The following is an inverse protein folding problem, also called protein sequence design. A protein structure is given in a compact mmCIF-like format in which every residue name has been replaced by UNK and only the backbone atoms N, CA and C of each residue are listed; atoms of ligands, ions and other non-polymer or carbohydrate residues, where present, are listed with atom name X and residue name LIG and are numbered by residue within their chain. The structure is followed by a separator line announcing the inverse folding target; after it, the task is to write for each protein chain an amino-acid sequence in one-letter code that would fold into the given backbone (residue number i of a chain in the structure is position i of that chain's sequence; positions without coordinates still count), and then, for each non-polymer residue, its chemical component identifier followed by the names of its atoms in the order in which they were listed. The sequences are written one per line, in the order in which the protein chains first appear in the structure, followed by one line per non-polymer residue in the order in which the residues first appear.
data_IF_074781482227
#
_entry.id   IF_074781482227
#
_cell.length_a   1.000
_cell.length_b   1.000
_cell.length_c   1.000
_cell.angle_alpha   90.00
_cell.angle_beta   90.00
_cell.angle_gamma   90.00
#
_symmetry.space_group_name_H-M   'P 1'
#
loop_
_entity.id
_entity.type
_entity.pdbx_description
1 polymer ?
#
# COMPACT_ATOMS: atom_id res chain seq x y z
N UNK A 1 -11.28 -24.72 10.29
CA UNK A 1 -10.30 -24.45 10.32
C UNK A 1 -9.83 -23.42 8.88
N UNK A 2 -9.34 -22.51 9.20
CA UNK A 2 -8.57 -21.65 7.84
C UNK A 2 -7.46 -21.54 8.07
N UNK A 3 -6.77 -22.27 7.48
CA UNK A 3 -5.22 -21.81 7.31
C UNK A 3 -4.71 -20.84 6.26
N UNK A 4 -3.25 -20.31 6.43
CA UNK A 4 -3.21 -19.82 5.38
C UNK A 4 -2.29 -19.66 4.57
N UNK A 5 -2.10 -20.00 3.05
CA UNK A 5 -1.09 -20.65 2.30
C UNK A 5 0.23 -19.68 2.30
N UNK A 6 1.16 -20.55 2.80
CA UNK A 6 2.53 -20.02 2.01
C UNK A 6 3.39 -21.03 1.56
N UNK A 7 3.73 -20.51 0.27
CA UNK A 7 4.49 -21.72 -0.19
C UNK A 7 6.02 -22.31 -0.06
N UNK A 8 5.83 -23.18 -0.38
CA UNK A 8 6.72 -24.06 0.19
C UNK A 8 7.74 -24.09 -0.71
N UNK A 9 9.56 -23.82 -0.41
CA UNK A 9 10.41 -24.66 -1.27
C UNK A 9 10.50 -26.39 -1.10
N UNK A 10 11.36 -26.79 -1.81
CA UNK A 10 11.80 -28.34 -1.88
C UNK A 10 11.96 -28.43 -0.50
N UNK A 11 11.89 -29.83 0.45
CA UNK A 11 11.28 -30.52 1.57
C UNK A 11 13.60 -30.73 1.43
N UNK A 12 13.74 -30.32 2.40
CA UNK A 12 14.74 -30.49 3.21
C UNK A 12 15.22 -32.25 3.40
N UNK A 13 16.19 -32.57 3.07
CA UNK A 13 16.05 -34.52 3.05
C UNK A 13 16.27 -35.11 3.75
N UNK A 14 16.40 -34.92 5.46
CA UNK A 14 16.25 -35.61 6.60
C UNK A 14 15.59 -34.21 7.65
N UNK A 15 14.76 -33.92 7.69
CA UNK A 15 14.41 -33.02 9.32
C UNK A 15 13.52 -31.91 9.34
N UNK A 16 12.67 -31.90 10.24
CA UNK A 16 12.16 -30.22 10.20
C UNK A 16 12.68 -28.90 9.83
N UNK A 17 11.97 -28.38 8.52
CA UNK A 17 12.72 -27.16 8.26
C UNK A 17 11.62 -26.01 9.03
N UNK A 18 12.67 -24.90 9.66
CA UNK A 18 11.52 -23.89 10.37
C UNK A 18 11.33 -22.86 9.36
N UNK A 19 11.14 -21.91 9.12
CA UNK A 19 10.77 -20.62 8.30
C UNK A 19 10.15 -19.49 9.11
N UNK A 20 10.76 -18.67 9.58
CA UNK A 20 10.79 -17.40 10.03
C UNK A 20 9.72 -16.62 9.28
N UNK A 21 8.20 -15.72 9.82
CA UNK A 21 7.70 -15.57 9.21
C UNK A 21 7.13 -14.08 9.72
N UNK A 22 7.72 -14.22 10.61
CA UNK A 22 7.47 -12.85 11.42
C UNK A 22 8.43 -12.71 12.76
N UNK A 23 9.32 -11.58 12.75
CA UNK A 23 10.18 -10.99 14.29
C UNK A 23 9.13 -9.81 14.63
N UNK A 24 8.44 -10.02 16.08
CA UNK A 24 8.27 -9.02 17.16
C UNK A 24 8.82 -7.79 16.93
N UNK A 25 7.86 -6.68 16.98
CA UNK A 25 8.62 -5.12 17.12
C UNK A 25 9.44 -5.38 18.18
N UNK A 26 11.08 -5.44 18.65
CA UNK A 26 11.54 -4.72 20.01
C UNK A 26 10.69 -4.95 21.21
N UNK A 27 10.85 -6.51 21.15
CA UNK A 27 10.84 -7.37 22.57
C UNK A 27 12.27 -7.46 23.59
N UNK A 28 12.64 -6.19 24.10
CA UNK A 28 13.59 -6.49 24.73
C UNK A 28 13.99 -8.28 25.69
N UNK A 29 15.11 -8.94 25.66
CA UNK A 29 15.01 -10.05 26.37
C UNK A 29 14.81 -10.16 27.57
N UNK A 30 13.55 -10.23 28.42
CA UNK A 30 13.16 -10.07 29.50
C UNK A 30 14.37 -11.00 30.50
N UNK A 31 15.10 -10.29 30.93
CA UNK A 31 16.41 -10.84 31.82
C UNK A 31 15.56 -11.95 33.22
N UNK A 32 15.43 -13.02 33.40
CA UNK A 32 15.41 -13.77 34.45
C UNK A 32 14.06 -14.53 34.65
N UNK A 33 13.67 -14.77 33.58
CA UNK A 33 12.11 -15.67 32.99
C UNK A 33 12.89 -16.72 32.16
N UNK A 34 12.42 -17.99 32.32
CA UNK A 34 12.23 -18.97 31.37
C UNK A 34 11.87 -18.48 29.78
N UNK A 35 12.45 -18.90 28.48
CA UNK A 35 12.07 -18.77 27.19
C UNK A 35 10.95 -19.39 27.14
N UNK A 36 10.08 -18.82 27.08
CA UNK A 36 8.34 -19.51 26.44
C UNK A 36 8.47 -19.60 24.64
N UNK A 37 8.19 -21.18 24.40
CA UNK A 37 8.02 -21.38 23.28
C UNK A 37 6.28 -22.04 23.29
N UNK A 38 5.70 -21.72 22.48
CA UNK A 38 4.23 -21.85 21.92
C UNK A 38 4.19 -22.92 21.10
N UNK A 39 3.67 -23.96 20.90
CA UNK A 39 3.97 -25.14 20.02
C UNK A 39 2.66 -25.19 19.63
N UNK A 40 2.45 -24.96 17.87
CA UNK A 40 1.54 -24.84 17.22
C UNK A 40 0.78 -23.34 17.34
N UNK A 41 -0.15 -22.71 18.74
CA UNK A 41 -0.31 -21.75 18.87
C UNK A 41 -0.17 -21.60 20.11
N UNK A 42 0.09 -20.01 20.81
CA UNK A 42 -0.11 -19.70 22.16
C UNK A 42 -1.62 -20.04 22.96
N UNK A 43 -0.82 -20.64 23.82
CA UNK A 43 -2.62 -21.74 24.42
C UNK A 43 -3.44 -20.17 24.72
N UNK A 44 -4.38 -20.61 24.90
CA UNK A 44 -5.80 -19.19 24.80
C UNK A 44 -5.86 -18.50 23.87
N UNK A 45 -5.21 -18.89 22.75
CA UNK A 45 -5.23 -17.98 21.03
C UNK A 45 -6.84 -18.69 20.41
N UNK A 46 -7.24 -18.09 19.75
CA UNK A 46 -8.24 -18.37 18.91
C UNK A 46 -8.02 -18.64 17.41
N UNK A 47 -7.91 -19.32 17.11
CA UNK A 47 -7.37 -19.25 15.69
C UNK A 47 -7.43 -18.94 14.49
N UNK A 48 -8.80 -19.04 14.23
CA UNK A 48 -9.55 -18.01 13.42
C UNK A 48 -9.73 -16.39 13.56
N UNK A 49 -9.73 -15.97 14.41
CA UNK A 49 -9.82 -14.43 15.52
C UNK A 49 -9.41 -13.66 15.71
N UNK A 50 -7.94 -14.83 16.47
CA UNK A 50 -6.60 -13.72 17.17
C UNK A 50 -7.68 -13.51 18.88
N UNK A 51 -8.88 -13.47 18.95
CA UNK A 51 -9.29 -13.42 20.42
C UNK A 51 -8.43 -14.41 21.60
N UNK A 52 -7.95 -13.86 22.36
CA UNK A 52 -6.90 -14.60 23.40
C UNK A 52 -8.17 -14.41 24.98
N UNK A 53 -7.70 -15.60 25.58
CA UNK A 53 -8.14 -15.90 26.57
C UNK A 53 -7.29 -14.53 27.49
N UNK A 54 -8.01 -14.40 28.55
CA UNK A 54 -7.31 -13.19 29.52
C UNK A 54 -6.08 -13.44 30.87
N UNK A 55 -5.96 -14.90 30.77
CA UNK A 55 -5.46 -15.93 31.54
C UNK A 55 -3.63 -16.40 30.47
N UNK A 56 -4.02 -15.88 29.27
CA UNK A 56 -3.00 -16.45 28.19
C UNK A 56 -1.80 -15.34 28.18
N UNK A 57 -0.68 -16.36 28.32
CA UNK A 57 0.97 -15.89 28.58
C UNK A 57 1.00 -14.97 27.46
N UNK A 58 2.58 -14.13 27.37
CA UNK A 58 2.85 -14.10 26.32
C UNK A 58 4.23 -14.88 26.03
N UNK A 59 3.91 -15.23 24.72
CA UNK A 59 5.01 -16.08 24.38
C UNK A 59 6.48 -15.20 23.26
N UNK A 60 7.94 -15.86 23.94
CA UNK A 60 8.54 -15.33 22.92
C UNK A 60 9.19 -15.76 21.30
N UNK A 61 8.95 -17.45 20.90
CA UNK A 61 8.71 -17.74 20.25
C UNK A 61 7.55 -18.59 20.15
N UNK A 62 6.77 -18.46 18.28
CA UNK A 62 5.60 -19.92 18.58
C UNK A 62 6.33 -20.66 16.88
N UNK A 63 6.22 -21.99 17.46
CA UNK A 63 6.39 -22.79 16.23
C UNK A 63 5.19 -23.04 15.83
N UNK A 64 4.82 -22.86 14.73
CA UNK A 64 3.64 -23.59 14.13
C UNK A 64 3.96 -24.33 12.99
N UNK A 65 2.70 -24.94 12.87
CA UNK A 65 2.83 -26.01 11.72
C UNK A 65 2.21 -26.38 10.40
N UNK A 66 3.33 -26.53 9.40
CA UNK A 66 2.69 -26.79 8.16
C UNK A 66 2.17 -24.85 7.85
N UNK A 67 0.95 -24.39 8.32
CA UNK A 67 0.58 -23.08 7.86
C UNK A 67 0.79 -22.67 9.06
N UNK A 68 0.58 -20.93 8.92
CA UNK A 68 0.33 -20.06 9.61
C UNK A 68 -1.17 -20.21 9.68
N UNK A 69 -1.70 -19.55 11.22
CA UNK A 69 -3.22 -19.47 11.01
C UNK A 69 -3.58 -18.20 11.18
N UNK A 70 -4.75 -17.69 11.22
CA UNK A 70 -5.40 -16.10 10.90
C UNK A 70 -4.87 -15.45 12.20
N UNK A 71 -5.48 -15.88 13.49
CA UNK A 71 -4.95 -15.46 14.85
C UNK A 71 -2.90 -15.52 15.10
N UNK A 72 -2.36 -16.08 14.55
CA UNK A 72 -0.83 -15.24 14.87
C UNK A 72 -0.88 -13.77 14.13
N UNK A 73 -1.83 -13.25 13.15
CA UNK A 73 -1.70 -11.47 12.69
C UNK A 73 -2.69 -10.85 13.43
N UNK A 74 -3.55 -11.49 13.78
CA UNK A 74 -4.85 -10.72 14.31
C UNK A 74 -5.11 -10.48 15.53
N UNK A 75 -4.95 -8.83 16.44
CA UNK A 75 -5.02 -8.61 17.56
C UNK A 75 -6.45 -9.07 18.31
N UNK A 76 -6.63 -9.03 19.61
CA UNK A 76 -5.05 -8.83 20.40
C UNK A 76 -4.08 -10.00 20.53
N UNK A 77 -4.60 -11.15 20.29
CA UNK A 77 -3.76 -12.55 20.08
C UNK A 77 -2.36 -12.94 19.32
N UNK A 78 -1.98 -11.47 17.65
CA UNK A 78 -1.01 -11.33 17.57
C UNK A 78 0.36 -10.79 18.80
N UNK A 79 -0.34 -10.13 19.47
CA UNK A 79 1.10 -9.77 20.74
C UNK A 79 1.20 -10.84 21.56
N UNK A 80 0.97 -11.96 21.97
CA UNK A 80 0.88 -13.19 22.47
C UNK A 80 1.97 -13.60 21.75
N UNK A 81 2.33 -13.99 20.36
CA UNK A 81 2.51 -14.98 20.07
C UNK A 81 4.16 -14.91 19.81
N UNK A 82 4.79 -13.98 20.12
CA UNK A 82 6.30 -13.13 19.62
C UNK A 82 6.89 -14.07 18.15
N UNK A 83 8.28 -14.71 17.87
CA UNK A 83 8.71 -15.07 17.06
C UNK A 83 7.86 -15.88 16.09
N UNK A 84 7.10 -15.65 14.84
CA UNK A 84 6.78 -16.90 14.19
C UNK A 84 7.39 -17.53 13.60
N UNK A 85 8.06 -18.84 14.09
CA UNK A 85 8.54 -19.84 13.12
C UNK A 85 7.26 -21.21 12.73
N UNK A 86 6.95 -21.46 11.07
CA UNK A 86 6.76 -22.56 10.51
C UNK A 86 7.62 -23.18 10.17
N UNK A 87 7.31 -24.71 11.16
CA UNK A 87 7.72 -25.75 10.85
C UNK A 87 7.04 -26.77 10.09
N UNK A 88 7.63 -27.21 8.58
CA UNK A 88 7.36 -28.49 7.52
C UNK A 88 7.11 -29.36 8.38
N UNK A 89 6.14 -29.91 8.12
CA UNK A 89 5.78 -31.56 8.45
C UNK A 89 5.57 -32.27 7.81
N UNK A 90 5.73 -32.07 6.18
CA UNK A 90 5.81 -32.75 5.60
C UNK A 90 4.28 -33.25 4.48
N UNK A 91 3.25 -31.78 4.97
CA UNK A 91 2.08 -32.17 4.54
C UNK A 91 1.73 -32.20 2.85
N UNK A 92 0.69 -32.64 2.48
CA UNK A 92 0.80 -32.28 0.83
C UNK A 92 0.08 -30.90 0.44
N UNK A 93 1.14 -30.23 -0.20
CA UNK A 93 0.77 -28.89 -0.47
C UNK A 93 -0.51 -28.78 -1.23
N UNK A 94 -0.85 -30.09 -1.49
CA UNK A 94 -2.57 -30.19 -2.72
C UNK A 94 -3.52 -29.26 -1.16
N UNK A 95 -3.17 -29.70 -0.11
CA UNK A 95 -4.42 -29.14 1.12
C UNK A 95 -4.26 -27.61 1.33
N UNK A 96 -3.41 -27.27 0.75
CA UNK A 96 -3.86 -25.36 0.71
C UNK A 96 -4.26 -25.39 -0.67
N UNK A 97 -4.58 -25.99 -1.78
CA UNK A 97 -5.54 -25.32 -2.61
C UNK A 97 -6.98 -24.78 -2.40
N UNK A 98 -7.20 -23.86 -3.39
CA UNK A 98 -8.27 -23.30 -2.22
C UNK A 98 -8.45 -22.24 -1.41
N UNK A 99 -7.71 -22.11 -0.53
CA UNK A 99 -7.10 -21.17 0.55
C UNK A 99 -6.89 -19.77 -0.19
N UNK A 100 -8.00 -19.13 0.31
CA UNK A 100 -8.16 -17.70 -0.34
C UNK A 100 -7.24 -16.98 0.62
N UNK A 101 -6.71 -16.95 1.25
CA UNK A 101 -5.81 -16.20 2.00
C UNK A 101 -4.29 -16.34 2.82
N UNK A 102 -3.33 -15.85 2.29
CA UNK A 102 -2.32 -16.12 2.13
C UNK A 102 -1.27 -15.12 3.08
N UNK A 103 -0.11 -15.33 3.33
CA UNK A 103 0.62 -14.46 4.45
C UNK A 103 2.04 -14.12 2.77
N UNK A 104 2.85 -12.98 2.94
CA UNK A 104 3.54 -12.26 1.59
C UNK A 104 4.46 -13.11 2.17
N UNK A 105 5.63 -13.92 1.26
CA UNK A 105 6.35 -14.55 1.35
C UNK A 105 7.68 -14.04 0.50
N UNK A 106 8.79 -13.33 1.12
CA UNK A 106 9.85 -13.20 -0.04
C UNK A 106 10.28 -13.64 -0.99
N UNK A 107 9.77 -15.59 -1.64
CA UNK A 107 10.18 -15.57 -2.92
C UNK A 107 8.64 -14.92 -3.78
N UNK A 108 7.80 -15.12 -3.31
CA UNK A 108 6.43 -14.79 -4.25
C UNK A 108 6.62 -12.82 -4.57
N UNK A 109 7.14 -12.49 -3.43
CA UNK A 109 7.34 -10.88 -4.09
C UNK A 109 8.63 -10.73 -4.39
N UNK A 110 9.76 -11.72 -5.10
CA UNK A 110 10.94 -11.68 -5.94
C UNK A 110 10.44 -12.19 -7.00
N UNK A 111 9.29 -12.96 -7.35
CA UNK A 111 8.31 -13.27 -8.65
C UNK A 111 7.42 -11.96 -8.89
N UNK A 112 7.17 -11.30 -8.37
CA UNK A 112 6.34 -10.39 -8.99
C UNK A 112 6.88 -9.02 -9.25
N UNK A 113 8.31 -8.86 -8.37
CA UNK A 113 8.68 -7.29 -9.16
C UNK A 113 9.39 -7.41 -10.62
N UNK A 114 9.39 -6.33 -10.96
CA UNK A 114 9.46 -5.79 -12.30
C UNK A 114 11.05 -6.82 -12.68
N UNK A 115 11.72 -7.41 -13.62
CA UNK A 115 13.11 -7.44 -13.90
C UNK A 115 13.35 -6.17 -14.91
N UNK A 116 14.72 -5.70 -14.96
CA UNK A 116 15.45 -4.60 -14.93
C UNK A 116 16.40 -4.67 -16.07
N UNK A 117 15.88 -5.02 -17.61
CA UNK A 117 16.91 -5.25 -18.78
C UNK A 117 18.13 -4.10 -18.82
N UNK A 118 18.97 -4.73 -19.58
CA UNK A 118 20.24 -3.93 -19.68
C UNK A 118 19.92 -3.06 -21.04
N UNK A 119 19.26 -3.12 -22.13
CA UNK A 119 18.50 -2.41 -23.29
C UNK A 119 17.40 -1.61 -22.73
N UNK A 120 17.32 -1.37 -21.78
CA UNK A 120 16.09 -0.61 -20.90
C UNK A 120 16.16 0.75 -20.99
N UNK A 121 15.31 1.72 -21.42
CA UNK A 121 15.36 3.13 -21.42
C UNK A 121 14.48 3.90 -20.37
N UNK A 122 14.44 5.14 -20.07
CA UNK A 122 13.28 5.73 -18.78
C UNK A 122 11.88 5.39 -19.27
N UNK A 123 11.70 5.46 -20.44
CA UNK A 123 10.11 5.07 -21.13
C UNK A 123 9.69 3.44 -20.91
N UNK A 124 10.56 2.54 -20.64
CA UNK A 124 10.77 1.07 -20.07
C UNK A 124 9.71 0.92 -18.62
N UNK A 125 10.24 2.07 -18.26
CA UNK A 125 9.53 1.76 -16.81
C UNK A 125 8.15 2.69 -16.10
N UNK A 126 7.17 3.05 -17.37
CA UNK A 126 6.67 3.70 -16.94
C UNK A 126 6.79 5.62 -16.70
N UNK A 127 5.31 5.84 -16.93
CA UNK A 127 5.19 7.11 -16.39
C UNK A 127 4.05 7.04 -15.46
N UNK A 128 4.39 7.81 -14.13
CA UNK A 128 3.44 8.21 -12.81
C UNK A 128 2.97 9.66 -13.11
N UNK A 129 1.78 9.93 -13.16
CA UNK A 129 1.57 11.22 -12.58
C UNK A 129 0.63 10.86 -10.96
N UNK A 130 1.21 11.82 -10.00
CA UNK A 130 1.25 12.24 -8.37
C UNK A 130 -0.04 13.68 -8.43
N UNK A 131 -1.19 13.39 -8.82
CA UNK A 131 -1.70 14.53 -8.06
C UNK A 131 -1.97 14.47 -6.64
N UNK A 132 -1.28 15.81 -6.20
CA UNK A 132 -1.51 15.78 -4.63
C UNK A 132 -0.67 17.41 -4.16
N UNK A 133 -1.05 17.55 -3.09
CA UNK A 133 -0.17 18.86 -2.50
C UNK A 133 -1.21 19.80 -1.99
N UNK A 134 -1.42 20.67 -1.17
CA UNK A 134 -1.91 21.92 -0.78
C UNK A 134 -1.16 22.42 -0.11
N UNK A 135 -1.67 23.93 0.22
CA UNK A 135 -0.70 25.01 0.81
C UNK A 135 -0.09 24.23 2.38
N UNK A 136 -1.37 23.17 2.91
CA UNK A 136 -0.64 22.54 4.62
C UNK A 136 -0.49 21.22 4.48
N UNK A 137 -0.41 20.79 3.15
CA UNK A 137 0.19 19.70 2.88
C UNK A 137 1.57 18.90 1.79
N UNK A 138 2.46 20.23 1.42
CA UNK A 138 3.55 20.46 1.04
C UNK A 138 4.33 19.33 0.63
N UNK A 139 4.06 18.57 1.47
CA UNK A 139 5.58 17.23 1.92
C UNK A 139 4.92 15.74 1.00
N UNK A 140 3.87 15.89 0.93
CA UNK A 140 3.14 14.47 0.97
C UNK A 140 3.23 14.10 -0.51
N UNK A 141 3.32 15.19 -1.54
CA UNK A 141 3.17 14.50 -3.10
C UNK A 141 5.04 14.17 -3.18
N UNK A 142 5.62 15.40 -2.38
CA UNK A 142 7.14 15.10 -2.58
C UNK A 142 7.60 13.70 -2.18
N UNK A 143 7.38 13.01 -0.95
CA UNK A 143 7.59 11.43 -0.50
C UNK A 143 7.00 10.50 -1.41
N UNK A 144 5.99 10.50 -2.15
CA UNK A 144 5.16 9.84 -2.46
C UNK A 144 6.20 9.79 -3.82
N UNK A 145 6.15 11.17 -4.55
CA UNK A 145 7.04 10.99 -5.71
C UNK A 145 8.65 10.47 -5.70
N UNK A 146 9.36 10.78 -4.63
CA UNK A 146 10.58 9.76 -4.45
C UNK A 146 10.53 8.39 -3.84
N UNK A 147 9.43 8.13 -3.30
CA UNK A 147 9.02 6.46 -3.17
C UNK A 147 8.99 6.02 -4.35
N UNK A 148 8.20 6.73 -5.53
CA UNK A 148 7.88 6.05 -6.94
C UNK A 148 9.15 5.97 -7.65
N UNK A 149 10.31 6.60 -7.29
CA UNK A 149 11.75 6.52 -7.99
C UNK A 149 12.18 5.54 -7.13
N UNK A 150 12.17 5.44 -6.20
CA UNK A 150 13.15 4.75 -5.57
C UNK A 150 12.93 3.18 -5.72
N UNK A 151 11.69 2.22 -5.93
CA UNK A 151 11.03 1.46 -6.39
C UNK A 151 10.89 1.21 -7.66
N UNK A 152 11.41 2.26 -8.50
CA UNK A 152 12.11 1.54 -10.44
C UNK A 152 11.25 2.51 -11.01
N UNK A 153 10.24 3.40 -10.88
CA UNK A 153 9.17 3.97 -11.70
C UNK A 153 10.29 5.02 -12.71
N UNK A 154 10.11 5.08 -14.08
CA UNK A 154 10.78 5.36 -15.06
C UNK A 154 10.77 7.15 -15.44
N UNK A 155 9.54 7.67 -15.39
CA UNK A 155 9.18 9.07 -15.55
C UNK A 155 8.19 9.60 -13.87
N UNK A 156 8.24 10.47 -13.03
CA UNK A 156 7.01 10.47 -12.18
C UNK A 156 7.11 12.30 -12.69
N UNK A 157 5.55 12.72 -12.75
CA UNK A 157 5.29 13.62 -12.92
C UNK A 157 4.33 14.65 -11.45
N UNK A 158 4.73 15.40 -10.62
CA UNK A 158 4.18 15.83 -9.49
C UNK A 158 2.85 16.58 -10.87
N UNK A 159 1.99 16.60 -10.49
CA UNK A 159 0.62 17.58 -10.54
C UNK A 159 -0.07 18.34 -9.14
N UNK A 160 0.85 19.53 -8.82
CA UNK A 160 0.24 20.39 -8.08
C UNK A 160 0.27 21.50 -8.05
N UNK A 161 -0.76 22.54 -6.90
CA UNK A 161 -1.06 23.74 -7.21
C UNK A 161 0.00 24.45 -7.52
N UNK A 162 -0.24 25.27 -7.97
CA UNK A 162 0.27 26.70 -8.82
C UNK A 162 1.09 27.31 -7.53
N UNK A 163 0.21 27.56 -6.70
CA UNK A 163 0.99 28.33 -5.48
C UNK A 163 1.87 27.41 -4.58
N UNK A 164 2.27 26.03 -4.46
CA UNK A 164 3.32 25.39 -3.74
C UNK A 164 4.42 24.80 -4.68
N UNK A 165 3.94 24.96 -5.95
CA UNK A 165 4.74 24.68 -7.22
C UNK A 165 6.50 25.24 -6.86
N UNK A 166 6.76 26.49 -6.67
CA UNK A 166 8.28 26.63 -6.16
C UNK A 166 8.70 25.65 -4.99
N UNK A 167 7.72 25.54 -4.16
CA UNK A 167 8.28 25.08 -2.70
C UNK A 167 8.77 23.41 -2.92
N UNK A 168 7.54 22.75 -3.37
CA UNK A 168 7.77 21.52 -4.05
C UNK A 168 9.13 21.42 -4.62
N UNK A 169 9.22 22.29 -6.15
CA UNK A 169 10.86 22.34 -6.81
C UNK A 169 12.14 22.07 -6.34
N UNK A 170 11.52 22.97 -4.86
CA UNK A 170 12.65 23.16 -4.24
C UNK A 170 13.12 22.08 -3.47
N UNK A 171 12.23 20.92 -3.00
CA UNK A 171 12.20 19.65 -2.19
C UNK A 171 12.51 18.50 -2.94
N UNK A 172 12.32 18.44 -3.38
CA UNK A 172 12.24 17.48 -5.24
C UNK A 172 12.85 17.87 -6.30
N UNK A 173 13.77 16.97 -6.73
CA UNK A 173 14.20 17.62 -8.20
C UNK A 173 14.55 16.61 -9.59
N UNK A 174 14.00 15.33 -9.28
CA UNK A 174 14.01 14.48 -10.30
C UNK A 174 12.26 14.30 -10.82
N UNK A 175 11.07 14.94 -10.05
CA UNK A 175 9.94 14.98 -10.81
C UNK A 175 10.00 15.89 -11.91
N UNK A 176 9.12 15.83 -12.75
CA UNK A 176 8.84 16.72 -13.67
C UNK A 176 7.29 17.08 -12.81
N UNK A 177 6.80 18.47 -13.55
CA UNK A 177 5.62 19.23 -12.74
C UNK A 177 4.91 19.63 -14.13
N UNK A 178 3.50 19.21 -13.60
CA UNK A 178 2.06 19.59 -13.90
C UNK A 178 1.69 20.66 -13.38
N UNK A 179 2.05 22.29 -13.15
CA UNK A 179 1.46 22.84 -12.15
C UNK A 179 -0.23 23.04 -12.97
N UNK A 180 -1.22 23.09 -11.31
CA UNK A 180 -2.54 22.97 -11.78
C UNK A 180 -2.94 24.68 -11.25
N UNK A 181 -4.13 25.00 -11.85
CA UNK A 181 -4.94 25.84 -10.81
C UNK A 181 -5.22 25.89 -9.26
N UNK A 182 -4.91 26.84 -8.88
CA UNK A 182 -5.80 26.49 -7.53
C UNK A 182 -6.40 27.67 -7.22
N UNK A 183 -6.61 27.48 -5.89
CA UNK A 183 -7.44 28.97 -4.48
C UNK A 183 -6.82 28.95 -3.53
N UNK A 184 -6.00 30.01 -3.13
CA UNK A 184 -5.48 29.97 -1.87
C UNK A 184 -4.37 28.48 -1.44
N UNK A 185 -3.99 28.06 -2.60
CA UNK A 185 -3.19 26.52 -2.58
C UNK A 185 -3.62 25.63 -2.17
N UNK A 186 -5.45 26.05 -2.60
CA UNK A 186 -5.64 24.09 -3.19
C UNK A 186 -6.18 23.81 -4.22
N UNK A 187 -6.42 22.75 -4.44
CA UNK A 187 -6.85 22.67 -6.10
C UNK A 187 -8.33 23.11 -6.40
N UNK A 188 -8.78 23.67 -7.66
CA UNK A 188 -10.03 23.88 -8.28
C UNK A 188 -10.58 23.00 -8.96
N UNK A 189 -11.84 23.44 -9.43
CA UNK A 189 -12.32 22.49 -10.33
C UNK A 189 -11.76 22.46 -11.72
N UNK A 190 -10.74 24.09 -12.29
CA UNK A 190 -10.53 24.65 -12.81
C UNK A 190 -9.48 23.79 -13.16
N UNK A 191 -8.85 23.37 -12.69
CA UNK A 191 -7.61 22.19 -12.95
C UNK A 191 -7.57 20.99 -13.23
N UNK A 192 -9.10 20.40 -13.93
CA UNK A 192 -9.61 19.35 -13.99
C UNK A 192 -9.72 19.54 -16.06
N UNK A 193 -9.37 20.93 -16.53
CA UNK A 193 -9.07 20.78 -17.55
C UNK A 193 -7.64 20.94 -18.11
N UNK A 194 -6.60 21.60 -17.22
CA UNK A 194 -5.49 21.46 -17.27
C UNK A 194 -4.77 20.09 -17.50
N UNK A 195 -5.06 18.95 -16.29
CA UNK A 195 -5.02 17.58 -16.29
C UNK A 195 -5.68 16.74 -17.62
N UNK A 196 -6.77 17.03 -17.66
CA UNK A 196 -6.84 16.75 -18.96
C UNK A 196 -6.96 16.47 -20.35
N UNK A 197 -5.94 17.20 -20.26
CA UNK A 197 -5.01 17.95 -21.64
C UNK A 197 -3.59 16.96 -21.45
N UNK A 198 -3.53 16.32 -20.60
CA UNK A 198 -2.16 15.65 -20.58
C UNK A 198 -2.32 14.07 -19.59
N UNK A 199 -3.52 13.69 -19.58
CA UNK A 199 -3.63 12.38 -18.32
C UNK A 199 -3.25 11.29 -19.31
N UNK A 200 -3.80 11.32 -20.48
CA UNK A 200 -3.62 10.08 -21.88
C UNK A 200 -2.01 10.16 -21.56
N UNK A 201 -1.34 10.82 -21.22
CA UNK A 201 0.42 10.96 -21.18
C UNK A 201 1.06 9.70 -20.27
N UNK A 202 0.38 9.54 -18.95
CA UNK A 202 0.85 8.53 -18.20
C UNK A 202 -0.24 7.31 -18.07
N UNK A 203 0.44 6.42 -17.28
CA UNK A 203 0.59 4.61 -17.60
C UNK A 203 -0.63 4.84 -16.34
N UNK A 204 -0.30 5.33 -15.18
CA UNK A 204 -0.43 5.00 -13.89
C UNK A 204 -1.14 6.06 -13.02
N UNK A 205 -1.98 6.94 -12.26
CA UNK A 205 -2.24 7.98 -11.69
C UNK A 205 -1.99 7.57 -9.72
N UNK A 206 -1.85 8.52 -9.00
CA UNK A 206 -1.57 8.26 -7.46
C UNK A 206 -2.21 9.32 -7.56
N UNK A 207 -4.10 9.70 -6.57
CA UNK A 207 -4.40 11.01 -6.31
C UNK A 207 -4.56 10.71 -4.47
N UNK A 208 -4.07 11.77 -4.23
CA UNK A 208 -4.87 12.21 -2.95
C UNK A 208 -4.04 12.52 -1.90
N UNK A 209 -2.59 11.99 -1.49
CA UNK A 209 -1.62 12.86 -0.89
C UNK A 209 -1.51 14.24 -0.73
N UNK A 210 -1.60 14.63 0.36
CA UNK A 210 -2.09 16.35 0.74
C UNK A 210 -3.27 17.17 -0.14
N UNK A 211 -4.30 16.33 -0.62
CA UNK A 211 -4.92 17.30 -1.08
C UNK A 211 -5.90 18.36 -0.89
N UNK A 212 -5.91 18.09 0.82
CA UNK A 212 -6.97 18.66 1.69
C UNK A 212 -8.83 18.11 1.56
N UNK A 213 -9.56 18.50 1.99
CA UNK A 213 -10.61 18.45 2.19
C UNK A 213 -11.61 18.97 1.89
N UNK A 214 -10.82 20.49 1.20
CA UNK A 214 -12.03 22.13 1.41
C UNK A 214 -13.36 21.75 0.23
N UNK A 215 -14.05 22.63 0.27
CA UNK A 215 -14.82 22.76 -0.94
C UNK A 215 -14.57 22.50 -2.18
N UNK A 216 -13.65 23.42 -2.66
CA UNK A 216 -13.21 23.82 -4.22
C UNK A 216 -12.20 22.54 -4.37
N UNK A 217 -11.66 21.43 -3.46
CA UNK A 217 -11.16 20.25 -3.57
C UNK A 217 -12.11 19.15 -3.68
N UNK A 218 -12.85 19.05 -3.44
CA UNK A 218 -14.10 18.37 -3.68
C UNK A 218 -14.92 18.11 -4.72
N UNK A 219 -15.21 19.61 -5.09
CA UNK A 219 -15.49 19.77 -6.69
C UNK A 219 -14.80 19.18 -7.38
N UNK A 220 -13.48 19.98 -7.41
CA UNK A 220 -12.24 19.01 -8.27
C UNK A 220 -11.98 17.66 -8.07
N UNK A 221 -12.30 16.76 -6.96
CA UNK A 221 -12.16 15.42 -7.04
C UNK A 221 -13.81 14.92 -7.52
N UNK A 222 -14.36 15.47 -7.49
CA UNK A 222 -16.09 15.19 -7.86
C UNK A 222 -15.88 14.70 -9.34
N UNK A 223 -15.22 16.16 -9.51
CA UNK A 223 -15.36 16.11 -11.44
C UNK A 223 -14.14 15.63 -11.94
N UNK A 224 -13.31 15.01 -11.24
CA UNK A 224 -12.31 13.76 -11.50
C UNK A 224 -12.72 12.77 -11.62
N UNK A 225 -13.74 12.15 -10.65
CA UNK A 225 -14.04 10.85 -10.62
C UNK A 225 -15.07 10.67 -11.26
N UNK A 226 -15.88 11.47 -11.86
CA UNK A 226 -17.25 11.90 -12.65
C UNK A 226 -17.26 11.64 -14.26
N UNK A 227 -15.53 12.08 -14.10
CA UNK A 227 -15.00 12.25 -15.72
C UNK A 227 -15.98 13.62 -16.08
N UNK A 228 -16.26 14.42 -15.67
CA UNK A 228 -17.13 15.63 -15.85
C UNK A 228 -15.36 17.02 -15.70
N UNK A 229 -15.56 17.64 -16.73
CA UNK A 229 -14.66 18.69 -16.78
C UNK A 229 -15.12 19.56 -17.91
N UNK A 230 -14.89 20.87 -18.04
CA UNK A 230 -15.35 21.89 -19.03
C UNK A 230 -14.26 22.43 -19.71
N UNK A 231 -14.08 22.15 -20.96
CA UNK A 231 -13.31 22.50 -22.07
C UNK A 231 -13.27 24.08 -21.99
N UNK A 232 -12.13 24.68 -21.92
CA UNK A 232 -11.68 26.00 -22.20
C UNK A 232 -12.48 26.40 -23.84
N UNK A 233 -12.06 27.75 -24.06
CA UNK A 233 -11.84 28.65 -25.35
C UNK A 233 -10.92 27.81 -26.43
N UNK A 234 -11.24 27.36 -27.54
CA UNK A 234 -10.00 27.18 -28.19
C UNK A 234 -8.58 27.70 -28.25
N UNK A 235 -7.34 27.90 -27.89
CA UNK A 235 -6.47 28.42 -28.38
C UNK A 235 -6.93 29.36 -29.43
N UNK A 236 -6.24 30.37 -30.06
CA UNK A 236 -6.14 31.06 -30.89
C UNK A 236 -4.80 31.29 -31.10
N UNK A 237 -4.64 30.05 -32.11
CA UNK A 237 -2.65 29.80 -32.21
C UNK A 237 -2.74 28.35 -32.70
N UNK A 238 -1.24 28.36 -33.35
CA UNK A 238 -0.85 27.13 -34.02
C UNK A 238 -0.36 26.56 -32.83
N UNK A 239 -0.82 25.69 -32.20
CA UNK A 239 -1.25 24.51 -31.01
C UNK A 239 -2.65 23.95 -31.01
N UNK A 240 -2.50 23.01 -32.42
CA UNK A 240 -4.03 21.90 -31.82
C UNK A 240 -3.97 21.39 -30.11
N UNK A 241 -5.14 22.16 -29.28
CA UNK A 241 -5.77 21.51 -28.24
C UNK A 241 -6.10 20.29 -28.59
N UNK A 242 -5.54 18.57 -27.66
CA UNK A 242 -5.63 17.65 -28.19
C UNK A 242 -6.96 16.74 -27.59
N UNK A 243 -7.74 17.70 -26.94
CA UNK A 243 -8.91 17.50 -27.09
C UNK A 243 -9.92 18.46 -26.83
N UNK A 244 -10.76 18.20 -28.28
CA UNK A 244 -11.81 19.58 -28.86
C UNK A 244 -12.92 19.39 -28.58
N UNK A 245 -13.33 17.76 -27.87
CA UNK A 245 -14.76 17.63 -27.33
C UNK A 245 -14.95 17.71 -26.27
N UNK A 246 -16.42 17.35 -25.21
CA UNK A 246 -16.75 17.02 -24.08
C UNK A 246 -16.59 15.87 -24.02
N UNK A 247 -16.02 14.85 -24.35
CA UNK A 247 -15.57 13.36 -24.04
C UNK A 247 -15.48 13.36 -22.73
N UNK A 248 -16.17 12.11 -21.70
CA UNK A 248 -15.72 12.19 -20.47
C UNK A 248 -14.02 11.71 -20.25
N UNK A 249 -13.41 12.06 -19.23
CA UNK A 249 -12.75 12.12 -19.25
C UNK A 249 -12.05 10.15 -18.94
N UNK A 250 -11.28 9.63 -20.16
CA UNK A 250 -10.84 8.32 -19.63
C UNK A 250 -9.68 8.60 -18.66
N UNK A 251 -10.20 7.79 -17.20
CA UNK A 251 -9.09 7.86 -16.43
C UNK A 251 -7.94 6.53 -16.54
N UNK A 252 -6.68 6.54 -16.51
CA UNK A 252 -5.81 5.37 -16.32
C UNK A 252 -6.32 4.58 -14.74
N UNK A 253 -5.60 3.40 -14.60
CA UNK A 253 -5.21 2.62 -13.72
C UNK A 253 -4.78 3.72 -12.32
N UNK A 254 -5.47 3.66 -11.33
CA UNK A 254 -5.51 5.01 -10.03
C UNK A 254 -5.17 3.98 -8.86
N UNK A 255 -4.28 4.94 -8.00
CA UNK A 255 -3.90 4.82 -6.47
C UNK A 255 -4.67 5.77 -6.10
N UNK A 256 -5.38 5.63 -5.30
CA UNK A 256 -5.81 6.03 -4.50
C UNK A 256 -6.23 6.22 -2.71
N UNK A 257 -4.93 7.32 -2.25
CA UNK A 257 -4.88 7.56 -1.01
C UNK A 257 -5.22 8.74 0.09
N UNK A 258 -5.19 8.64 1.37
CA UNK A 258 -5.67 9.80 2.25
C UNK A 258 -6.66 10.40 1.56
N UNK A 259 -6.99 12.27 1.44
CA UNK A 259 -7.92 12.82 1.35
C UNK A 259 -8.63 12.28 -0.02
N UNK A 260 -8.00 11.83 -1.11
CA UNK A 260 -8.94 11.32 -1.86
C UNK A 260 -10.09 10.14 -0.86
N UNK A 261 -9.78 9.01 -0.80
CA UNK A 261 -10.29 8.34 0.01
C UNK A 261 -11.24 9.04 0.65
N UNK A 262 -10.95 10.15 1.94
CA UNK A 262 -12.25 10.82 2.57
C UNK A 262 -12.64 11.73 1.69
N UNK A 263 -12.67 11.96 0.49
CA UNK A 263 -13.25 12.73 -0.36
C UNK A 263 -14.42 12.14 -1.17
N UNK A 264 -13.27 10.54 -1.46
CA UNK A 264 -14.66 9.62 -2.38
C UNK A 264 -15.84 8.99 -1.02
N UNK A 265 -15.28 9.35 -0.09
CA UNK A 265 -16.31 8.36 1.40
C UNK A 265 -17.85 9.38 1.09
N UNK A 266 -17.83 10.62 0.20
CA UNK A 266 -18.85 12.02 0.58
C UNK A 266 -19.32 11.43 -1.13
N UNK A 267 -19.19 10.59 -2.03
CA UNK A 267 -19.59 10.47 -3.06
C UNK A 267 -20.43 9.01 -3.56
N UNK A 268 -21.81 8.85 -4.17
CA UNK A 268 -22.37 7.56 -4.07
C UNK A 268 -22.30 6.91 -5.25
N UNK A 269 -21.86 5.90 -4.97
CA UNK A 269 -21.57 4.50 -6.20
C UNK A 269 -20.06 4.84 -6.64
N UNK A 270 -19.60 5.87 -5.79
CA UNK A 270 -18.38 5.82 -6.98
C UNK A 270 -17.23 5.13 -7.30
N UNK A 271 -17.52 3.59 -7.11
CA UNK A 271 -16.44 2.70 -7.20
C UNK A 271 -16.69 2.66 -8.35
N UNK A 272 -17.88 2.43 -9.43
CA UNK A 272 -18.53 2.72 -10.55
C UNK A 272 -17.69 3.05 -11.60
N UNK A 273 -17.27 4.28 -11.51
CA UNK A 273 -16.33 5.15 -12.36
C UNK A 273 -14.85 5.02 -11.93
N UNK A 274 -14.17 4.08 -10.84
CA UNK A 274 -12.65 3.80 -11.06
C UNK A 274 -12.92 2.96 -12.27
N UNK A 275 -11.38 3.29 -12.54
CA UNK A 275 -10.49 2.42 -13.93
C UNK A 275 -10.34 0.75 -13.25
N UNK A 276 -10.76 -0.44 -14.01
CA UNK A 276 -10.37 -1.28 -13.87
C UNK A 276 -8.80 -1.14 -13.46
N UNK A 277 -7.79 -2.39 -12.46
CA UNK A 277 -6.54 -2.18 -12.15
C UNK A 277 -6.30 -0.87 -11.10
N UNK A 278 -7.32 -0.64 -10.22
CA UNK A 278 -7.05 0.64 -9.21
C UNK A 278 -7.00 -0.12 -7.81
N UNK A 279 -6.01 1.04 -7.08
CA UNK A 279 -5.84 0.49 -5.62
C UNK A 279 -6.16 1.20 -4.82
N UNK A 280 -6.89 1.32 -3.71
CA UNK A 280 -6.97 1.93 -2.93
C UNK A 280 -6.23 1.56 -1.13
N UNK A 281 -6.04 2.20 -0.74
CA UNK A 281 -4.72 2.64 0.80
C UNK A 281 -5.33 2.51 1.62
N UNK A 282 -6.62 2.83 2.13
CA UNK A 282 -6.90 3.17 3.39
C UNK A 282 -6.46 2.62 4.92
N UNK A 283 -6.64 3.50 6.02
CA UNK A 283 -5.95 3.11 6.68
C UNK A 283 -7.41 2.61 7.88
N UNK A 284 -7.31 2.31 8.83
CA UNK A 284 -8.64 2.21 9.56
C UNK A 284 -9.79 2.68 9.44
N UNK A 285 -9.57 4.42 9.79
CA UNK A 285 -10.59 5.09 9.80
C UNK A 285 -11.23 5.98 8.76
N UNK A 286 -9.97 5.79 7.47
CA UNK A 286 -11.18 5.65 6.37
C UNK A 286 -11.73 4.53 5.85
N UNK A 287 -10.90 3.70 6.13
CA UNK A 287 -11.90 2.42 5.53
C UNK A 287 -13.56 2.48 6.04
N UNK A 288 -13.46 2.33 7.14
CA UNK A 288 -14.75 2.81 8.15
C UNK A 288 -15.77 3.92 7.34
N UNK A 289 -14.84 5.13 7.58
CA UNK A 289 -15.82 5.91 6.22
C UNK A 289 -16.40 5.61 5.02
N UNK A 290 -15.46 5.00 4.37
CA UNK A 290 -15.73 4.43 3.04
C UNK A 290 -16.94 3.14 2.75
N UNK A 291 -16.66 2.19 4.06
CA UNK A 291 -17.95 1.54 3.86
C UNK A 291 -18.88 1.78 5.36
N UNK A 292 -18.98 3.06 5.75
CA UNK A 292 -20.06 3.41 6.58
C UNK A 292 -20.44 2.06 7.69
N UNK A 293 -18.86 2.05 8.36
CA UNK A 293 -19.48 1.75 9.99
C UNK A 293 -18.36 2.08 11.11
N UNK A 294 -18.34 1.62 11.88
CA UNK A 294 -17.00 2.37 12.62
C UNK A 294 -15.68 1.28 12.69
N UNK A 295 -14.63 2.33 13.20
CA UNK A 295 -13.36 1.82 13.21
C UNK A 295 -13.05 0.10 14.03
N UNK A 296 -13.87 0.13 15.36
CA UNK A 296 -14.11 -0.80 16.20
C UNK A 296 -14.11 -2.10 15.35
N UNK A 297 -15.30 -1.67 14.15
CA UNK A 297 -15.57 -3.16 13.38
C UNK A 297 -14.73 -3.57 12.33
N UNK A 298 -14.37 -2.40 11.77
CA UNK A 298 -13.12 -2.77 10.46
C UNK A 298 -11.77 -3.27 11.20
N UNK A 299 -11.74 -3.16 12.63
CA UNK A 299 -10.52 -3.84 13.21
C UNK A 299 -10.62 -5.28 13.76
N UNK A 300 -12.31 -5.49 14.10
CA UNK A 300 -12.65 -7.29 14.78
C UNK A 300 -12.69 -8.00 13.58
N UNK A 301 -12.65 -7.52 12.15
CA UNK A 301 -12.89 -8.21 11.14
C UNK A 301 -12.31 -7.62 9.92
N UNK A 302 -10.67 -7.37 9.42
CA UNK A 302 -10.12 -6.62 8.80
C UNK A 302 -9.84 -7.25 7.74
N UNK A 303 -9.97 -8.64 7.77
CA UNK A 303 -9.49 -9.21 6.54
C UNK A 303 -10.97 -9.68 5.20
N UNK A 304 -12.20 -9.89 6.47
CA UNK A 304 -13.20 -9.55 5.45
C UNK A 304 -13.73 -8.52 5.03
N UNK A 305 -13.72 -7.46 6.32
CA UNK A 305 -14.00 -6.11 5.77
C UNK A 305 -12.75 -6.00 4.15
N UNK A 306 -11.74 -5.93 4.42
CA UNK A 306 -11.06 -5.52 3.31
C UNK A 306 -11.57 -6.72 1.64
N UNK A 307 -11.67 -7.60 1.93
CA UNK A 307 -12.20 -8.80 0.97
C UNK A 307 -12.94 -8.26 0.28
N UNK A 308 -14.50 -7.88 1.17
CA UNK A 308 -15.67 -7.29 0.77
C UNK A 308 -15.60 -6.08 0.29
N UNK A 309 -14.57 -4.88 0.62
CA UNK A 309 -14.68 -3.98 0.19
C UNK A 309 -13.97 -4.11 -1.36
N UNK A 310 -12.99 -4.63 -1.76
CA UNK A 310 -12.15 -5.14 -2.83
C UNK A 310 -12.88 -5.99 -3.75
N UNK A 311 -14.36 -6.46 -3.80
CA UNK A 311 -14.91 -7.86 -4.26
C UNK A 311 -15.74 -6.22 -4.89
N UNK A 312 -16.42 -5.75 -4.13
CA UNK A 312 -17.60 -4.83 -4.11
C UNK A 312 -17.15 -3.18 -4.50
N UNK A 313 -15.66 -3.38 -4.90
CA UNK A 313 -15.38 -1.56 -5.38
C UNK A 313 -14.72 -2.35 -6.96
N UNK A 314 -14.50 -3.90 -7.44
CA UNK A 314 -13.56 -4.35 -8.42
C UNK A 314 -12.38 -3.94 -8.40
N UNK A 315 -11.57 -3.45 -7.38
CA UNK A 315 -10.41 -2.80 -6.90
C UNK A 315 -9.48 -3.57 -5.95
N UNK A 316 -8.49 -3.21 -6.51
CA UNK A 316 -7.51 -3.83 -4.83
C UNK A 316 -7.80 -2.62 -3.90
N UNK A 317 -7.14 -3.21 -2.69
CA UNK A 317 -7.60 -2.74 -1.11
C UNK A 317 -6.76 -2.94 -0.46
N UNK A 318 -5.69 -1.74 -0.15
CA UNK A 318 -4.36 -2.08 1.10
C UNK A 318 -5.16 -1.56 2.37
N UNK A 319 -5.43 -2.35 3.32
CA UNK A 319 -6.26 -1.79 4.52
C UNK A 319 -5.00 -2.17 5.50
N UNK A 320 -4.57 -0.83 5.87
CA UNK A 320 -3.25 -0.35 6.71
C UNK A 320 -3.17 -0.83 8.05
N UNK A 321 -1.84 -0.65 8.29
CA UNK A 321 -1.58 -1.33 9.75
C UNK A 321 -1.18 -1.95 9.92
N UNK A 322 -0.80 -2.31 11.21
CA UNK A 322 -0.11 -4.02 11.63
C UNK A 322 -0.41 -4.99 11.11
N UNK A 323 -0.01 -6.07 10.41
CA UNK A 323 -0.05 -6.96 9.34
C UNK A 323 -1.06 -6.29 8.79
N UNK A 324 -0.67 -5.16 7.69
CA UNK A 324 -1.93 -4.64 6.40
C UNK A 324 -2.31 -5.91 5.52
N UNK A 325 -3.64 -5.46 5.10
CA UNK A 325 -4.32 -6.81 4.52
C UNK A 325 -4.53 -6.22 3.06
N UNK A 326 -3.53 -7.02 2.21
CA UNK A 326 -4.35 -6.67 0.95
C UNK A 326 -5.05 -7.51 0.17
N UNK A 327 -6.48 -6.78 -0.50
CA UNK A 327 -7.07 -7.83 -1.18
C UNK A 327 -7.61 -7.36 -2.58
N UNK A 328 -7.90 -9.09 -3.28
CA UNK A 328 -7.80 -8.61 -4.40
C UNK A 328 -9.56 -8.48 -5.18
N UNK A 329 -9.66 -8.31 -6.24
CA UNK A 329 -11.14 -8.17 -6.64
C UNK A 329 -12.00 -9.11 -7.03
N UNK A 330 -10.93 -10.57 -7.13
CA UNK A 330 -11.42 -11.96 -6.84
C UNK A 330 -11.65 -12.37 -6.06
N UNK A 331 -10.84 -12.03 -4.52
CA UNK A 331 -11.35 -12.39 -3.07
C UNK A 331 -10.43 -12.71 -2.74
N UNK A 332 -8.94 -13.37 -3.06
CA UNK A 332 -8.02 -13.17 -2.62
C UNK A 332 -7.19 -12.27 -1.46
N UNK A 333 -6.98 -12.53 -0.66
CA UNK A 333 -5.97 -11.60 0.61
C UNK A 333 -4.99 -12.47 0.92
N UNK A 334 -4.01 -11.12 1.04
CA UNK A 334 -2.35 -11.52 1.65
C UNK A 334 -2.22 -10.67 2.51
N UNK A 335 -1.67 -11.33 3.50
CA UNK A 335 -1.18 -10.44 5.02
C UNK A 335 -0.25 -10.33 4.71
N UNK A 336 0.49 -9.08 4.67
CA UNK A 336 1.82 -8.22 4.76
C UNK A 336 2.70 -8.60 6.22
N UNK A 337 3.60 -9.41 6.35
CA UNK A 337 4.01 -9.94 7.54
C UNK A 337 5.26 -9.30 8.87
N UNK A 338 4.37 -7.56 8.85
CA UNK A 338 5.08 -6.53 9.44
C UNK A 338 3.85 -6.02 10.38
N UNK A 339 4.85 -5.92 11.54
CA UNK A 339 4.04 -5.07 12.64
C UNK A 339 5.23 -4.28 13.35
N UNK A 340 5.42 -2.97 12.96
CA UNK A 340 6.40 -2.20 13.18
C UNK A 340 5.58 -0.90 13.55
N UNK A 341 5.81 -0.26 15.04
CA UNK A 341 5.39 0.28 15.94
C UNK A 341 6.13 1.96 15.21
N UNK A 342 6.74 1.92 14.57
CA UNK A 342 7.99 3.22 13.99
C UNK A 342 7.07 3.44 12.30
N UNK A 343 6.47 2.91 11.94
CA UNK A 343 5.77 3.69 10.82
C UNK A 343 4.29 4.10 11.17
N UNK A 344 4.17 3.84 12.64
CA UNK A 344 3.10 5.16 13.15
C UNK A 344 3.24 6.61 13.12
N UNK A 345 3.74 6.88 12.17
CA UNK A 345 4.98 8.21 11.81
C UNK A 345 4.06 8.99 10.70
N UNK A 346 3.40 10.14 10.35
CA UNK A 346 2.60 10.82 9.58
C UNK A 346 3.69 11.20 8.12
N UNK A 347 3.37 10.51 7.25
CA UNK A 347 4.02 11.12 6.03
C UNK A 347 4.56 8.97 5.51
N UNK A 348 4.45 8.13 6.49
CA UNK A 348 4.54 6.71 6.26
C UNK A 348 3.94 6.45 5.06
N UNK A 349 2.52 6.27 5.26
CA UNK A 349 1.35 6.19 4.00
C UNK A 349 1.37 6.95 2.74
N UNK A 350 2.26 7.85 2.85
CA UNK A 350 2.34 8.32 1.51
C UNK A 350 3.78 7.82 0.65
N UNK A 351 4.51 7.63 1.91
CA UNK A 351 5.61 6.41 1.04
C UNK A 351 5.33 4.97 -0.06
N UNK A 352 4.22 4.42 0.72
CA UNK A 352 3.69 3.30 0.25
C UNK A 352 2.90 3.40 -0.30
N UNK A 353 2.14 4.37 -0.47
CA UNK A 353 1.07 5.25 -1.75
C UNK A 353 2.05 5.15 -3.03
N UNK A 354 3.53 5.47 -2.86
CA UNK A 354 4.71 6.07 -3.60
C UNK A 354 4.97 5.08 -4.36
N UNK A 355 5.75 4.32 -3.05
CA UNK A 355 5.52 2.66 -3.98
C UNK A 355 4.75 1.90 -4.56
N UNK A 356 3.71 2.09 -4.50
CA UNK A 356 2.69 0.91 -5.47
C UNK A 356 2.62 1.63 -7.10
N UNK A 357 2.36 3.17 -6.59
CA UNK A 357 2.13 3.65 -8.21
C UNK A 357 3.69 3.93 -8.86
N UNK A 358 4.75 3.74 -8.13
CA UNK A 358 5.89 3.20 -8.85
C UNK A 358 5.90 2.21 -9.65
N UNK A 359 5.45 0.82 -9.18
CA UNK A 359 5.45 -0.35 -9.12
C UNK A 359 4.41 -0.86 -10.16
N UNK A 360 3.21 -0.43 -10.09
CA UNK A 360 2.45 -0.05 -11.67
C UNK A 360 2.70 0.48 -12.54
N UNK A 361 3.40 2.20 -12.15
CA UNK A 361 4.12 2.36 -13.19
C UNK A 361 5.07 1.20 -14.21
N UNK A 362 5.53 0.31 -13.86
CA UNK A 362 6.50 -0.54 -14.40
C UNK A 362 6.01 -1.91 -14.83
N UNK A 363 4.40 -1.59 -14.99
CA UNK A 363 3.69 -2.84 -15.81
C UNK A 363 3.08 -3.91 -14.49
N UNK A 364 3.92 -3.75 -13.40
CA UNK A 364 3.16 -4.68 -12.12
C UNK A 364 1.51 -4.83 -12.28
N UNK A 365 1.21 -5.91 -12.12
CA UNK A 365 -0.42 -5.81 -11.85
C UNK A 365 -1.22 -4.95 -10.69
N UNK A 366 -1.91 -4.78 -10.45
CA UNK A 366 -2.50 -4.09 -9.03
C UNK A 366 -2.54 -4.21 -8.18
N UNK A 367 -2.79 -5.53 -7.57
CA UNK A 367 -2.98 -6.28 -6.49
C UNK A 367 -1.65 -6.79 -6.48
N UNK A 368 -0.20 -7.04 -7.31
CA UNK A 368 0.64 -7.37 -6.74
C UNK A 368 1.46 -6.14 -6.68
N UNK A 369 1.50 -4.97 -7.22
CA UNK A 369 2.38 -3.80 -7.03
C UNK A 369 1.88 -3.83 -5.30
N UNK A 370 0.60 -3.58 -5.16
CA UNK A 370 0.02 -3.61 -3.85
C UNK A 370 0.46 -4.00 -2.86
N UNK A 371 0.72 -5.90 -3.03
CA UNK A 371 1.33 -6.29 -2.22
C UNK A 371 2.65 -6.20 -1.97
N UNK A 372 3.22 -5.85 -3.12
CA UNK A 372 5.08 -5.60 -2.97
C UNK A 372 5.49 -4.39 -2.51
N UNK A 373 4.44 -3.28 -2.61
CA UNK A 373 4.81 -1.88 -2.11
C UNK A 373 4.33 -1.93 -0.93
N UNK A 374 3.11 -2.46 0.10
CA UNK A 374 3.25 -2.73 1.37
C UNK A 374 4.37 -3.87 2.01
N UNK A 375 4.76 -4.46 1.40
CA UNK A 375 6.18 -5.67 1.82
C UNK A 375 7.33 -4.79 1.77
N UNK A 376 7.46 -4.06 0.79
CA UNK A 376 9.19 -3.05 0.64
C UNK A 376 9.24 -2.08 1.52
N UNK A 377 7.70 -1.42 2.17
CA UNK A 377 7.59 -0.35 2.98
C UNK A 377 7.75 -0.99 4.57
N UNK A 378 6.98 -2.24 4.56
CA UNK A 378 7.46 -2.75 6.17
C UNK A 378 8.92 -3.24 5.87
N UNK A 379 9.45 -3.63 5.47
CA UNK A 379 10.85 -4.03 4.99
C UNK A 379 11.92 -3.12 5.29
N UNK A 380 11.38 -1.93 4.72
CA UNK A 380 12.40 -0.86 4.84
C UNK A 380 12.14 0.16 6.33
N UNK A 381 11.12 -0.27 6.60
CA UNK A 381 10.85 0.52 7.80
C UNK A 381 11.69 -1.01 9.20
N UNK A 382 11.78 -2.20 8.82
CA UNK A 382 12.69 -3.24 9.37
C UNK A 382 13.90 -3.10 9.78
N UNK A 383 14.76 -2.75 8.26
CA UNK A 383 15.79 -2.65 8.42
C UNK A 383 16.47 -1.28 9.02
N UNK A 384 15.42 -0.26 9.12
CA UNK A 384 15.57 1.02 9.83
C UNK A 384 15.51 1.13 10.92
N UNK A 385 14.48 -0.05 11.66
CA UNK A 385 14.33 -0.53 12.88
C UNK A 385 15.77 -1.51 13.44
N UNK A 386 16.22 -1.97 12.80
CA UNK A 386 17.40 -2.91 13.40
C UNK A 386 18.79 -1.74 12.81
N UNK A 387 18.80 -0.80 12.61
CA UNK A 387 19.57 0.04 12.47
C UNK A 387 19.82 1.01 13.99
N UNK A 388 18.81 1.93 13.85
CA UNK A 388 18.91 2.84 14.84
C UNK A 388 17.53 2.86 15.71
N UNK A 389 16.26 1.11 15.95
CA UNK A 389 15.22 1.13 17.03
C UNK A 389 14.34 2.12 16.27
N UNK A 390 13.33 1.97 17.20
CA UNK A 390 11.83 2.00 17.14
C UNK A 390 11.14 3.77 16.88
N UNK A 391 11.85 4.64 17.92
CA UNK A 391 11.39 5.90 18.14
C UNK A 391 12.03 6.62 17.28
N UNK A 392 11.30 7.53 16.99
CA UNK A 392 11.94 9.06 16.60
C UNK A 392 12.42 8.71 14.41
N UNK A 393 11.77 7.68 13.91
CA UNK A 393 11.64 7.56 12.91
C UNK A 393 10.82 8.32 11.72
N UNK A 394 11.24 9.00 10.94
CA UNK A 394 10.51 9.84 9.51
C UNK A 394 10.21 9.38 8.95
N UNK A 395 9.48 9.21 7.90
CA UNK A 395 8.90 9.30 6.74
C UNK A 395 9.82 9.24 5.89
N UNK A 396 10.73 10.12 5.77
CA UNK A 396 11.79 10.08 4.88
C UNK A 396 13.21 9.25 4.68
N UNK A 397 12.92 8.63 6.35
CA UNK A 397 14.42 7.75 6.49
C UNK A 397 13.95 6.29 5.71
N UNK A 398 12.90 6.45 4.98
CA UNK A 398 11.86 4.89 4.64
C UNK A 398 12.82 5.38 2.98
N UNK A 399 12.55 6.48 2.84
CA UNK A 399 13.44 6.91 1.17
C UNK A 399 14.41 5.88 0.89
N UNK A 400 15.66 6.30 1.29
CA UNK A 400 17.00 5.64 0.72
C UNK A 400 16.77 4.36 1.13
N UNK A 401 16.14 3.30 1.93
CA UNK A 401 15.88 1.55 2.34
C UNK A 401 15.00 1.20 1.70
N UNK A 402 13.90 2.30 0.90
CA UNK A 402 13.40 1.16 -0.30
C UNK A 402 14.66 0.54 -1.66
N UNK A 403 15.16 0.87 -2.05
CA UNK A 403 16.10 -0.03 -2.58
C UNK A 403 16.60 -0.83 -2.17
N UNK A 404 17.25 -0.67 -0.78
CA UNK A 404 17.25 -2.01 0.05
C UNK A 404 16.31 -3.23 -0.08
N UNK A 405 15.40 -2.32 0.53
CA UNK A 405 14.24 -3.56 0.73
C UNK A 405 14.02 -4.33 -0.76
N UNK A 406 14.29 -3.27 -1.83
CA UNK A 406 14.00 -4.11 -3.19
C UNK A 406 14.86 -5.09 -3.16
N UNK A 407 16.28 -4.64 -2.83
CA UNK A 407 17.60 -5.51 -3.55
C UNK A 407 17.26 -7.25 -2.13
N UNK A 408 17.09 -6.97 -1.01
CA UNK A 408 16.43 -8.08 -0.50
C UNK A 408 15.69 -8.91 -0.69
N UNK A 409 14.58 -7.96 -1.17
CA UNK A 409 13.46 -8.75 -1.64
C UNK A 409 13.72 -9.77 -2.52
N UNK A 410 14.78 -9.28 -3.73
CA UNK A 410 14.65 -9.73 -5.04
C UNK A 410 15.79 -11.14 -4.65
N UNK A 411 16.32 -11.09 -3.89
CA UNK A 411 17.70 -12.34 -3.71
C UNK A 411 17.62 -12.74 -2.15
N UNK A 412 15.81 -13.53 -1.86
CA UNK A 412 15.52 -14.45 -0.72
C UNK A 412 16.79 -15.17 -0.42
N UNK A 413 16.95 -15.16 0.75
CA UNK A 413 17.92 -15.99 1.55
C UNK A 413 17.37 -17.46 2.01
#
# INVERSE_FOLDING_TARGET
HRSLAARATQPAADGVSLRNIQSPPGKEQRSGRPLLVAVDVPTGLHCDTGEIDELALDFDVTVTFAYPKRGHFLFPGASHVGELLVADIGIDPKLAEGVAVEVAAPEQIASMLPARPLDAHKGTFGKALIVGGSANYVGAPCLAAEAAYRVGAGLVTLAVPQRIHPIVAAKVTEPTFLVLPDDMGVLVPTALRVLAERIDDYDVLLVGPGLGTEPSTRDFCSGFISGQWQAGPKPIGFGASRRSSQEPLRLPPLVLDADALNLLSGLDRWWERLPTESVLTPHPGEMARLVGCDVPTVQRDRIGTARRAACRWKCSVVLKGAYSVVASPEGTVTIIPFANPALATAGSGDVLAGAIVGLMAQGVPSFHAAICGAYLHGLAAEIRCEEYGQMGMLASDLLPLLPLAVKRASTPS
#
